data_IF_742260544232
#
_entry.id   IF_742260544232
#
_cell.length_a   1.000
_cell.length_b   1.000
_cell.length_c   1.000
_cell.angle_alpha   90.00
_cell.angle_beta   90.00
_cell.angle_gamma   90.00
#
_symmetry.space_group_name_H-M   'P 1'
#
loop_
_entity.id
_entity.type
_entity.pdbx_description
1 polymer ?
#
# COMPACT_ATOMS: atom_id res chain seq x y z
N UNK A 1 -18.93 27.45 23.43
CA UNK A 1 -17.75 28.18 23.37
C UNK A 1 -16.58 26.52 23.38
N UNK A 2 -16.11 26.61 22.43
CA UNK A 2 -14.91 25.49 22.52
C UNK A 2 -15.01 24.13 22.44
N UNK A 3 -15.15 23.23 21.25
CA UNK A 3 -14.52 22.21 21.53
C UNK A 3 -12.90 21.39 21.02
N UNK A 4 -12.50 20.98 21.63
CA UNK A 4 -11.39 20.33 21.50
C UNK A 4 -10.17 21.11 20.93
N UNK A 5 -9.48 21.61 21.68
CA UNK A 5 -7.74 21.76 21.42
C UNK A 5 -7.16 20.78 21.44
N UNK A 6 -7.16 20.35 19.67
CA UNK A 6 -6.44 19.07 19.13
C UNK A 6 -5.28 19.48 19.64
N UNK A 7 -4.87 18.23 20.73
CA UNK A 7 -3.70 18.41 21.88
C UNK A 7 -1.88 17.88 20.74
N UNK A 8 -1.46 18.42 20.66
CA UNK A 8 0.28 17.87 20.34
C UNK A 8 -0.03 17.24 18.96
N UNK A 9 1.13 18.21 17.94
CA UNK A 9 1.90 17.73 17.29
C UNK A 9 3.32 16.54 17.58
N UNK A 10 2.12 15.47 17.80
CA UNK A 10 2.81 14.27 17.61
C UNK A 10 3.24 14.12 16.25
N UNK A 11 4.68 14.52 15.81
CA UNK A 11 5.04 14.26 13.85
C UNK A 11 5.08 12.52 14.14
N UNK A 12 3.58 12.27 13.88
CA UNK A 12 3.92 10.86 13.56
C UNK A 12 3.28 10.22 12.00
N UNK A 13 3.36 9.57 10.97
CA UNK A 13 2.89 9.58 9.81
C UNK A 13 1.33 10.06 9.91
N UNK A 14 1.11 10.82 8.88
CA UNK A 14 0.09 11.77 8.61
C UNK A 14 -0.35 11.10 6.84
N UNK A 15 -1.67 11.38 6.57
CA UNK A 15 -2.32 11.18 4.83
C UNK A 15 -2.79 12.65 4.71
N UNK A 16 -2.19 13.08 3.88
CA UNK A 16 -1.82 14.66 3.47
C UNK A 16 -3.10 14.73 2.29
N UNK A 17 -2.91 13.65 1.60
CA UNK A 17 -4.12 13.60 0.55
C UNK A 17 -3.98 12.11 -0.35
N UNK A 18 -5.41 12.04 -0.39
CA UNK A 18 -6.17 10.99 -1.09
C UNK A 18 -6.54 11.10 -2.95
N UNK A 19 -5.79 10.08 -3.43
CA UNK A 19 -6.17 10.20 -4.78
C UNK A 19 -6.52 9.23 -5.59
N UNK A 20 -7.45 8.88 -6.99
CA UNK A 20 -7.43 7.64 -7.71
C UNK A 20 -6.07 6.44 -7.76
N UNK A 21 -5.13 7.48 -7.64
CA UNK A 21 -4.32 7.03 -7.96
C UNK A 21 -3.23 5.87 -6.72
N UNK A 22 -3.72 6.79 -5.46
CA UNK A 22 -2.76 6.32 -4.22
C UNK A 22 -3.13 7.33 -3.39
N UNK A 23 -2.45 7.51 -2.71
CA UNK A 23 -2.05 8.95 -1.60
C UNK A 23 -0.42 9.20 -1.02
N UNK A 24 -0.71 10.28 -0.68
CA UNK A 24 0.25 10.80 -0.19
C UNK A 24 0.30 10.88 1.89
N UNK A 25 1.42 10.65 2.10
CA UNK A 25 1.79 10.31 3.31
C UNK A 25 3.16 11.25 3.94
N UNK A 26 2.43 12.36 4.66
CA UNK A 26 4.20 12.75 5.69
C UNK A 26 4.26 12.29 6.77
N UNK A 27 5.79 11.37 6.52
CA UNK A 27 6.28 10.83 7.51
C UNK A 27 7.50 11.67 8.57
N UNK A 28 7.21 11.70 9.56
CA UNK A 28 8.57 12.33 10.04
C UNK A 28 8.19 13.97 8.99
N UNK A 29 9.27 14.80 8.36
CA UNK A 29 9.13 15.50 7.40
C UNK A 29 9.16 15.47 6.30
N UNK A 30 9.06 13.88 6.03
CA UNK A 30 9.09 13.81 4.13
C UNK A 30 7.81 13.14 3.82
N UNK A 31 7.10 13.71 2.55
CA UNK A 31 6.23 13.45 1.62
C UNK A 31 6.36 12.23 0.97
N UNK A 32 5.87 11.18 1.38
CA UNK A 32 6.25 9.92 0.51
C UNK A 32 4.22 9.33 -0.08
N UNK A 33 4.61 9.53 -1.88
CA UNK A 33 3.17 8.30 -2.47
C UNK A 33 3.49 7.51 -2.43
N UNK A 34 2.45 6.50 -2.04
CA UNK A 34 2.14 5.56 -1.95
C UNK A 34 0.81 4.88 -2.55
N UNK A 35 1.36 4.62 -3.81
CA UNK A 35 0.99 3.84 -5.45
C UNK A 35 -0.25 3.25 -4.97
N UNK A 36 -1.20 3.30 -5.43
CA UNK A 36 -1.95 1.78 -5.61
C UNK A 36 -2.29 0.92 -6.40
N UNK A 37 -0.71 0.83 -7.30
CA UNK A 37 -0.06 0.45 -8.51
C UNK A 37 0.55 -0.80 -7.77
N UNK A 38 1.30 -0.23 -7.20
CA UNK A 38 2.55 -1.03 -6.31
C UNK A 38 1.94 -2.02 -5.01
N UNK A 39 0.46 -1.10 -4.23
CA UNK A 39 0.05 -1.33 -2.90
C UNK A 39 -1.34 -1.48 -3.26
N UNK A 40 -1.80 -2.51 -3.84
CA UNK A 40 -3.33 -2.65 -4.46
C UNK A 40 -4.08 -3.02 -3.00
N UNK A 41 -3.73 -3.63 -2.19
CA UNK A 41 -4.70 -3.25 -0.93
C UNK A 41 -5.25 -2.38 -0.62
N UNK A 42 -4.63 -0.84 -1.03
CA UNK A 42 -5.49 -0.06 -0.40
C UNK A 42 -6.18 0.40 -2.04
N UNK A 43 -6.19 0.12 -2.80
CA UNK A 43 -7.75 0.52 -3.45
C UNK A 43 -9.06 0.01 -3.29
N UNK A 44 -9.13 -0.61 -2.65
CA UNK A 44 -10.47 -1.08 -2.16
C UNK A 44 -10.89 -0.53 -0.55
N UNK A 45 -9.33 -0.31 -0.01
CA UNK A 45 -9.94 0.01 1.42
C UNK A 45 -10.50 1.17 1.61
N UNK A 46 -10.84 1.54 2.68
CA UNK A 46 -12.21 3.01 2.92
C UNK A 46 -10.95 4.09 3.29
N UNK A 47 -11.51 5.40 3.17
CA UNK A 47 -10.91 6.77 3.62
C UNK A 47 -10.20 6.60 4.75
N UNK A 48 -11.39 6.15 5.78
CA UNK A 48 -11.07 6.01 7.21
C UNK A 48 -10.06 5.11 7.49
N UNK A 49 -10.21 3.66 6.96
CA UNK A 49 -8.79 3.28 7.06
C UNK A 49 -7.53 3.57 6.59
N UNK A 50 -7.11 4.08 5.29
CA UNK A 50 -6.42 4.43 4.92
C UNK A 50 -6.01 6.14 5.89
N UNK A 51 -6.80 6.83 6.61
CA UNK A 51 -6.56 7.60 7.11
C UNK A 51 -5.51 7.07 8.68
N UNK A 52 -6.32 5.94 9.05
CA UNK A 52 -5.95 5.27 10.76
C UNK A 52 -4.67 4.20 10.27
N UNK A 53 -3.36 5.48 10.18
CA UNK A 53 -2.02 5.14 9.73
C UNK A 53 -1.21 5.53 11.12
N UNK A 54 -0.22 3.90 11.58
CA UNK A 54 0.10 4.25 12.62
C UNK A 54 1.55 3.90 12.13
N UNK A 55 2.33 4.56 13.46
CA UNK A 55 4.00 4.57 12.62
C UNK A 55 5.07 4.40 14.17
N UNK A 56 4.57 2.42 14.37
CA UNK A 56 4.97 2.28 15.30
C UNK A 56 6.84 2.38 15.29
N UNK A 57 7.22 2.09 14.38
CA UNK A 57 8.78 2.23 14.23
C UNK A 57 8.82 2.68 13.27
N UNK A 58 10.24 3.53 13.11
CA UNK A 58 10.62 4.60 12.09
C UNK A 58 10.92 3.66 10.26
N UNK A 59 10.85 2.61 10.72
CA UNK A 59 11.18 1.90 8.95
C UNK A 59 9.66 1.29 8.95
N UNK A 60 8.52 1.03 9.57
CA UNK A 60 7.41 0.36 9.38
C UNK A 60 6.28 1.43 9.63
N UNK A 61 5.15 1.25 8.90
CA UNK A 61 4.17 1.89 8.65
C UNK A 61 3.36 0.50 9.03
N UNK A 62 1.51 1.01 10.05
CA UNK A 62 0.75 -0.31 10.03
C UNK A 62 -0.62 0.50 9.90
N UNK A 63 -1.15 -0.12 9.19
CA UNK A 63 -3.20 0.24 8.91
C UNK A 63 -3.82 -0.85 9.87
N UNK A 64 -3.63 -0.44 11.04
CA UNK A 64 -4.62 -1.53 11.92
C UNK A 64 -5.97 -1.89 11.46
N UNK A 65 -6.63 -0.92 10.63
CA UNK A 65 -7.85 -1.51 9.92
C UNK A 65 -7.97 -2.10 9.09
N UNK A 66 -6.76 -2.56 8.62
CA UNK A 66 -6.48 -3.20 6.79
C UNK A 66 -5.76 -4.29 7.47
N UNK A 67 -5.20 -4.39 8.66
CA UNK A 67 -4.00 -5.63 9.10
C UNK A 67 -3.05 -5.29 8.23
N UNK A 68 -2.13 -4.37 7.52
CA UNK A 68 -1.35 -4.31 6.36
C UNK A 68 -0.41 -3.57 7.07
N UNK A 69 0.97 -4.00 7.04
CA UNK A 69 2.00 -3.42 7.00
C UNK A 69 2.79 -2.65 5.73
N UNK A 70 3.46 -1.77 5.85
CA UNK A 70 4.58 -1.54 4.84
C UNK A 70 6.08 -0.98 5.03
N UNK A 71 7.06 -1.09 4.91
CA UNK A 71 8.15 -0.66 4.91
C UNK A 71 8.12 0.68 4.28
N UNK A 72 8.59 1.76 5.20
CA UNK A 72 9.32 2.77 4.70
C UNK A 72 9.97 2.77 3.27
N UNK A 73 11.37 2.13 3.24
CA UNK A 73 11.60 1.54 1.89
C UNK A 73 11.54 1.33 1.14
N UNK A 74 10.01 0.92 1.14
CA UNK A 74 9.26 -0.34 -0.13
C UNK A 74 8.73 1.08 -0.61
N UNK A 75 8.14 2.02 0.13
CA UNK A 75 7.39 3.40 -0.43
C UNK A 75 8.45 4.02 -1.35
N UNK A 76 9.97 4.65 -0.45
CA UNK A 76 11.02 5.30 -1.19
C UNK A 76 11.92 4.45 -2.69
N UNK A 77 12.01 3.02 -2.28
CA UNK A 77 12.32 2.41 -3.60
C UNK A 77 11.34 0.67 -4.08
N UNK A 78 10.13 1.28 -4.72
CA UNK A 78 9.07 -0.27 -4.86
C UNK A 78 10.15 -0.65 -6.19
N UNK A 79 10.93 -0.54 -6.69
CA UNK A 79 11.54 -1.19 -7.33
C UNK A 79 12.80 -2.38 -7.04
N UNK A 80 13.08 -2.27 -5.90
CA UNK A 80 14.33 -3.09 -4.76
C UNK A 80 12.83 -4.02 -4.36
N UNK A 81 11.42 -3.65 -4.13
CA UNK A 81 10.20 -4.87 -3.48
C UNK A 81 9.49 -4.60 -4.53
N UNK A 82 9.05 -5.24 -5.45
CA UNK A 82 8.05 -6.08 -6.39
C UNK A 82 7.21 -6.82 -5.49
N UNK A 83 6.20 -6.18 -4.61
CA UNK A 83 5.25 -6.88 -3.38
C UNK A 83 4.01 -7.03 -4.83
N UNK A 84 3.88 -7.16 -5.79
CA UNK A 84 3.30 -8.02 -6.92
C UNK A 84 3.88 -9.48 -7.21
N UNK A 85 4.01 -10.23 -6.47
CA UNK A 85 4.69 -11.85 -6.95
C UNK A 85 3.96 -11.92 -8.53
N UNK A 86 5.39 -11.57 -9.47
CA UNK A 86 4.64 -12.35 -10.80
C UNK A 86 3.92 -13.20 -10.68
N UNK A 87 3.01 -13.80 -10.78
CA UNK A 87 1.97 -14.51 -11.03
C UNK A 87 2.70 -15.51 -12.47
N UNK A 88 3.39 -16.13 -12.31
CA UNK A 88 4.03 -16.52 -13.55
C UNK A 88 2.96 -17.49 -13.52
N UNK A 89 2.02 -16.90 -14.95
CA UNK A 89 1.02 -17.54 -15.75
C UNK A 89 2.18 -18.63 -16.31
N UNK A 90 2.62 -19.92 -16.27
CA UNK A 90 2.96 -21.06 -16.64
C UNK A 90 1.39 -21.35 -17.62
N UNK A 91 1.80 -20.46 -18.62
CA UNK A 91 0.57 -20.96 -19.88
C UNK A 91 0.67 -22.37 -19.64
N UNK A 92 -0.65 -22.88 -19.57
CA UNK A 92 -0.69 -24.63 -19.86
C UNK A 92 -0.74 -24.52 -21.16
N UNK A 93 0.50 -25.26 -21.55
CA UNK A 93 0.43 -25.97 -23.12
C UNK A 93 -0.69 -26.98 -23.37
N UNK A 94 -1.76 -26.49 -23.87
CA UNK A 94 -2.91 -27.41 -24.09
C UNK A 94 -1.89 -28.38 -25.03
N UNK A 95 -1.40 -29.95 -24.66
CA UNK A 95 -0.92 -30.67 -25.31
C UNK A 95 -2.48 -31.05 -25.97
N UNK A 96 -2.65 -30.53 -27.44
CA UNK A 96 -4.19 -31.19 -27.93
C UNK A 96 -3.58 -32.52 -28.57
N UNK A 97 -4.04 -33.43 -27.65
CA UNK A 97 -4.07 -35.65 -28.76
C UNK A 97 -4.75 -34.42 -30.39
N UNK A 98 -3.87 -35.09 -30.66
CA UNK A 98 -3.44 -35.46 -32.43
C UNK A 98 -3.40 -37.24 -32.60
N UNK A 99 -4.61 -37.48 -32.02
CA UNK A 99 -4.97 -38.88 -32.59
C UNK A 99 -5.79 -39.00 -33.32
N UNK A 100 -5.69 -39.10 -34.84
CA UNK A 100 -6.19 -39.40 -36.01
C UNK A 100 -5.42 -40.00 -36.98
N UNK A 101 -5.97 -41.41 -37.40
CA UNK A 101 -6.49 -42.56 -38.20
C UNK A 101 -5.53 -42.17 -39.41
N UNK A 102 -4.94 -43.10 -39.90
CA UNK A 102 -4.86 -43.89 -40.92
C UNK A 102 -4.21 -45.50 -40.85
#
# INVERSE_FOLDING_TARGET
>A
MKSATHGKSTSGAEVTNISGHGFWLLVADEELFVSFKEFPWFKDASVSEILNVEWPQPHHLYWPGLDVDVAVESIRHPEKFPLISKELRLTKRTSRHAEARR
#
